data_IF_668776851313
#
_entry.id   IF_668776851313
#
_cell.length_a   1.000
_cell.length_b   1.000
_cell.length_c   1.000
_cell.angle_alpha   90.00
_cell.angle_beta   90.00
_cell.angle_gamma   90.00
#
_symmetry.space_group_name_H-M   'P 1'
#
loop_
_entity.id
_entity.type
_entity.pdbx_description
1 polymer ?
#
# COMPACT_ATOMS: atom_id res chain seq x y z
N UNK A 1 -24.68 -24.95 3.24
CA UNK A 1 -24.24 -24.38 2.06
C UNK A 1 -22.92 -23.90 2.37
N UNK A 2 -22.25 -24.16 2.02
CA UNK A 2 -20.75 -23.63 2.49
C UNK A 2 -20.06 -22.48 1.41
N UNK A 3 -19.80 -21.88 2.25
CA UNK A 3 -18.88 -19.75 1.77
C UNK A 3 -17.81 -20.22 2.07
N UNK A 4 -17.24 -19.62 1.85
CA UNK A 4 -15.25 -19.70 1.65
C UNK A 4 -15.29 -18.18 1.74
N UNK A 5 -13.55 -17.78 2.38
CA UNK A 5 -13.50 -16.80 2.46
C UNK A 5 -11.58 -16.90 2.03
N UNK A 6 -11.14 -16.49 1.42
CA UNK A 6 -9.92 -16.69 1.11
C UNK A 6 -8.77 -15.50 0.53
N UNK A 7 -8.05 -14.90 1.87
CA UNK A 7 -7.11 -13.69 1.99
C UNK A 7 -5.93 -14.38 1.69
N UNK A 8 -4.87 -13.04 1.11
CA UNK A 8 -3.80 -13.04 0.97
C UNK A 8 -2.74 -12.79 2.21
N UNK A 9 -1.89 -13.11 2.48
CA UNK A 9 -1.17 -13.12 3.88
C UNK A 9 -0.82 -11.57 3.77
N UNK A 10 -0.17 -11.01 4.63
CA UNK A 10 0.41 -9.94 4.55
C UNK A 10 2.48 -10.02 4.56
N UNK A 11 2.22 -10.14 3.34
CA UNK A 11 3.45 -9.83 2.16
C UNK A 11 3.31 -8.43 2.20
N UNK A 12 3.95 -7.68 2.90
CA UNK A 12 4.98 -6.09 2.54
C UNK A 12 6.44 -6.45 2.14
N UNK A 13 6.73 -6.29 1.15
CA UNK A 13 8.30 -6.25 1.03
C UNK A 13 8.83 -5.22 1.83
N UNK A 14 8.32 -4.80 3.11
CA UNK A 14 8.65 -4.12 3.41
C UNK A 14 10.40 -4.32 4.27
N UNK A 15 10.52 -5.45 3.88
CA UNK A 15 12.28 -6.16 4.70
C UNK A 15 13.33 -6.66 3.66
N UNK A 16 12.70 -6.44 2.16
CA UNK A 16 14.13 -6.76 1.47
C UNK A 16 14.98 -5.81 1.24
N UNK A 17 15.65 -5.09 2.90
CA UNK A 17 16.71 -3.97 2.37
C UNK A 17 17.83 -4.33 3.33
N UNK A 18 18.78 -5.40 3.71
CA UNK A 18 19.48 -6.26 4.20
C UNK A 18 19.32 -7.29 4.68
N UNK A 19 20.38 -8.46 4.05
CA UNK A 19 20.79 -9.50 4.09
C UNK A 19 19.70 -10.99 3.81
N UNK A 20 20.06 -10.98 2.56
CA UNK A 20 19.72 -12.11 1.58
C UNK A 20 19.83 -13.73 2.52
N UNK A 21 20.02 -14.22 3.37
CA UNK A 21 19.95 -15.27 3.49
C UNK A 21 19.47 -16.13 5.05
N UNK A 22 19.38 -15.30 5.81
CA UNK A 22 18.71 -15.76 7.49
C UNK A 22 17.12 -15.29 7.28
N UNK A 23 17.09 -14.47 6.74
CA UNK A 23 15.23 -13.22 6.99
C UNK A 23 14.20 -14.80 6.21
N UNK A 24 14.58 -15.09 5.01
CA UNK A 24 13.91 -15.96 4.50
C UNK A 24 13.22 -17.16 5.06
N UNK A 25 13.65 -17.63 5.92
CA UNK A 25 13.41 -18.80 6.62
C UNK A 25 12.75 -18.45 7.97
N UNK A 26 12.80 -17.14 8.48
CA UNK A 26 12.24 -16.58 9.80
C UNK A 26 10.91 -16.18 9.52
N UNK A 27 10.42 -15.78 8.32
CA UNK A 27 9.69 -15.43 7.38
C UNK A 27 8.68 -16.09 7.19
N UNK A 28 9.02 -17.66 6.80
CA UNK A 28 8.26 -18.53 6.54
C UNK A 28 7.83 -19.29 7.90
N UNK A 29 8.94 -19.33 9.17
CA UNK A 29 7.84 -20.05 9.80
C UNK A 29 6.99 -19.21 11.17
N UNK A 30 7.57 -17.28 10.81
CA UNK A 30 6.04 -17.14 11.31
C UNK A 30 5.09 -16.91 10.50
N UNK A 31 5.20 -17.08 9.33
CA UNK A 31 3.87 -16.84 9.04
C UNK A 31 3.41 -18.14 8.68
N UNK A 32 3.87 -19.55 8.90
CA UNK A 32 2.96 -20.81 9.22
C UNK A 32 2.50 -20.85 10.94
N UNK A 33 3.18 -20.01 11.47
CA UNK A 33 2.76 -19.75 13.02
C UNK A 33 1.28 -18.51 12.45
N UNK A 34 1.31 -17.54 12.14
CA UNK A 34 -0.19 -17.20 12.26
C UNK A 34 -0.77 -17.91 11.17
N UNK A 35 -0.54 -18.44 10.21
CA UNK A 35 -2.26 -19.50 9.75
C UNK A 35 -2.06 -20.18 10.80
N UNK A 36 -1.23 -21.27 11.36
CA UNK A 36 -1.46 -22.51 12.25
C UNK A 36 -2.76 -21.66 13.83
N UNK A 37 -2.22 -20.79 14.36
CA UNK A 37 -2.81 -19.76 15.34
C UNK A 37 -4.29 -19.74 14.98
N UNK A 38 -4.00 -18.59 13.46
CA UNK A 38 -5.56 -18.33 12.97
C UNK A 38 -6.47 -19.77 13.05
N UNK A 39 -6.04 -21.46 12.69
CA UNK A 39 -6.77 -22.11 12.33
C UNK A 39 -7.26 -22.66 13.67
N UNK A 40 -6.54 -22.60 14.35
CA UNK A 40 -6.67 -23.06 15.88
C UNK A 40 -7.79 -22.13 16.73
N UNK A 41 -7.80 -21.02 16.52
CA UNK A 41 -8.76 -19.39 17.05
C UNK A 41 -10.22 -20.13 16.17
N UNK A 42 -10.24 -20.19 15.13
CA UNK A 42 -11.34 -21.05 14.12
C UNK A 42 -11.79 -22.11 14.59
N UNK A 43 -11.47 -22.71 14.95
CA UNK A 43 -12.04 -24.24 15.24
C UNK A 43 -11.61 -24.12 16.92
N UNK A 44 -11.19 -23.69 18.02
CA UNK A 44 -11.71 -23.99 18.92
C UNK A 44 -12.50 -22.62 19.83
N UNK A 45 -12.54 -21.53 19.44
CA UNK A 45 -12.91 -20.53 19.85
C UNK A 45 -14.21 -19.70 18.95
N UNK A 46 -13.80 -19.45 17.20
CA UNK A 46 -14.36 -18.65 16.59
C UNK A 46 -15.66 -19.51 16.33
N UNK A 47 -15.59 -20.97 15.71
CA UNK A 47 -16.58 -21.76 15.44
C UNK A 47 -17.93 -22.26 16.70
N UNK A 48 -17.02 -22.57 18.08
CA UNK A 48 -18.49 -22.43 19.28
C UNK A 48 -18.96 -21.44 19.18
N UNK A 49 -18.67 -20.03 19.40
CA UNK A 49 -18.95 -18.41 19.67
C UNK A 49 -19.70 -18.36 18.83
N UNK A 50 -19.48 -18.82 17.23
CA UNK A 50 -20.93 -18.52 16.50
C UNK A 50 -21.92 -19.13 16.27
N UNK A 51 -21.84 -20.96 16.95
CA UNK A 51 -22.64 -21.65 16.49
C UNK A 51 -24.16 -21.19 17.08
N UNK A 52 -25.42 -21.05 16.17
CA UNK A 52 -26.37 -20.76 16.31
C UNK A 52 -26.81 -18.90 16.22
N UNK A 53 -25.70 -18.60 15.89
CA UNK A 53 -26.23 -16.75 15.67
C UNK A 53 -26.43 -16.54 13.97
N UNK A 54 -27.21 -15.75 13.79
CA UNK A 54 -27.91 -15.10 13.05
C UNK A 54 -26.83 -14.85 11.72
N UNK A 55 -26.28 -15.26 10.10
CA UNK A 55 -25.58 -14.36 9.92
C UNK A 55 -25.39 -13.34 9.17
N UNK A 56 -27.05 -12.82 8.72
CA UNK A 56 -27.56 -11.73 8.56
C UNK A 56 -27.06 -10.76 9.19
N UNK A 57 -26.95 -10.77 10.61
CA UNK A 57 -26.31 -9.71 11.88
C UNK A 57 -24.82 -9.35 11.82
N UNK A 58 -24.43 -9.06 10.84
CA UNK A 58 -23.15 -8.88 10.77
C UNK A 58 -22.57 -7.78 11.79
N UNK A 59 -23.13 -7.00 12.27
CA UNK A 59 -22.88 -5.76 13.03
C UNK A 59 -22.36 -6.43 14.46
N UNK A 60 -23.40 -7.13 14.86
CA UNK A 60 -23.21 -7.94 16.07
C UNK A 60 -22.12 -9.08 16.17
N UNK A 61 -22.35 -9.55 14.89
CA UNK A 61 -21.11 -10.71 14.84
C UNK A 61 -19.98 -10.05 14.68
N UNK A 62 -19.57 -9.24 14.16
CA UNK A 62 -18.35 -8.30 13.92
C UNK A 62 -17.93 -7.79 15.50
N UNK A 63 -18.97 -6.93 16.29
CA UNK A 63 -18.51 -6.92 17.20
C UNK A 63 -18.07 -7.85 18.29
N UNK A 64 -18.65 -9.19 18.31
CA UNK A 64 -17.82 -10.39 18.87
C UNK A 64 -16.85 -10.66 18.73
N UNK A 65 -16.57 -10.73 17.24
CA UNK A 65 -14.99 -11.08 16.79
C UNK A 65 -14.05 -9.95 17.21
N UNK A 66 -14.92 -8.33 16.95
CA UNK A 66 -13.08 -7.42 17.69
C UNK A 66 -13.18 -7.60 18.91
N UNK A 67 -14.42 -7.61 19.99
CA UNK A 67 -14.12 -8.11 21.60
C UNK A 67 -13.25 -9.41 21.92
N UNK A 68 -13.29 -10.30 21.05
CA UNK A 68 -12.42 -11.39 20.96
C UNK A 68 -11.01 -11.14 20.52
N UNK A 69 -11.10 -10.51 19.56
CA UNK A 69 -9.50 -9.94 19.05
C UNK A 69 -8.68 -9.32 20.03
N UNK A 70 -9.54 -8.31 20.70
CA UNK A 70 -9.07 -7.40 21.87
C UNK A 70 -8.75 -8.06 22.92
N UNK A 71 -9.38 -9.18 23.19
CA UNK A 71 -9.00 -9.79 24.53
C UNK A 71 -7.63 -10.39 24.55
N UNK A 72 -7.18 -11.00 23.35
CA UNK A 72 -6.43 -11.71 22.76
C UNK A 72 -5.19 -10.99 22.15
N UNK A 73 -5.10 -9.93 21.91
CA UNK A 73 -3.90 -9.06 21.81
C UNK A 73 -3.78 -8.42 23.06
N UNK A 74 -4.32 -7.86 24.35
CA UNK A 74 -4.44 -7.48 25.48
C UNK A 74 -3.35 -8.50 26.36
N UNK A 75 -3.90 -9.99 26.12
CA UNK A 75 -2.79 -11.00 26.82
C UNK A 75 -1.70 -11.10 26.47
N UNK A 76 -1.57 -10.78 25.03
CA UNK A 76 -0.05 -11.27 24.10
C UNK A 76 0.64 -9.67 24.63
N UNK A 77 0.03 -9.03 24.21
CA UNK A 77 0.41 -7.15 25.00
C UNK A 77 1.66 -7.74 26.09
N UNK A 78 0.83 -8.22 27.26
CA UNK A 78 0.91 -8.25 29.02
C UNK A 78 2.24 -9.28 28.91
N UNK A 79 1.95 -10.50 27.90
CA UNK A 79 3.14 -11.31 27.90
C UNK A 79 4.21 -11.05 27.39
N UNK A 80 4.26 -10.09 26.51
CA UNK A 80 5.74 -9.51 25.99
C UNK A 80 6.12 -8.49 26.68
N UNK A 81 5.16 -7.65 27.85
CA UNK A 81 5.63 -6.77 28.39
C UNK A 81 6.64 -7.28 29.71
N UNK A 82 6.11 -8.66 30.09
CA UNK A 82 6.57 -9.20 31.11
C UNK A 82 8.42 -9.74 31.00
N UNK A 83 8.02 -10.91 29.27
CA UNK A 83 9.17 -11.04 28.61
C UNK A 83 10.52 -10.25 28.66
N UNK A 84 9.93 -8.97 28.22
CA UNK A 84 10.92 -7.92 28.61
C UNK A 84 11.70 -6.83 29.72
N UNK A 85 10.76 -7.16 30.64
CA UNK A 85 11.08 -7.17 32.24
C UNK A 85 11.97 -8.12 32.64
N UNK A 86 11.72 -8.97 32.13
CA UNK A 86 12.48 -10.17 32.60
C UNK A 86 13.81 -10.27 31.85
N UNK A 87 13.55 -10.31 30.77
CA UNK A 87 15.10 -9.82 29.86
C UNK A 87 15.57 -8.87 30.75
N UNK A 88 15.15 -7.94 31.08
CA UNK A 88 15.88 -6.29 31.64
C UNK A 88 16.43 -6.71 32.73
N UNK A 89 16.14 -7.85 33.53
CA UNK A 89 16.32 -8.26 35.13
C UNK A 89 17.88 -9.14 35.08
N UNK A 90 18.11 -9.95 33.82
CA UNK A 90 18.96 -10.27 33.48
C UNK A 90 20.31 -10.10 32.69
N UNK A 91 19.87 -8.64 32.43
CA UNK A 91 21.41 -7.96 32.08
C UNK A 91 21.89 -7.12 32.67
N UNK A 92 21.56 -6.68 33.39
CA UNK A 92 22.82 -6.05 35.06
C UNK A 92 23.70 -6.51 35.24
N UNK A 93 24.87 -6.29 34.59
CA UNK A 93 26.19 -6.72 34.49
C UNK A 93 26.39 -6.23 36.18
N UNK A 94 27.31 -6.86 37.17
CA UNK A 94 27.88 -6.60 38.12
C UNK A 94 29.01 -5.55 37.78
N UNK A 95 28.64 -4.27 38.12
CA UNK A 95 29.41 -3.33 37.96
C UNK A 95 31.39 -3.99 38.28
N UNK A 96 32.56 -3.96 38.08
CA UNK A 96 33.75 -3.92 38.26
C UNK A 96 33.80 -3.23 39.58
N UNK A 97 34.71 -3.78 40.63
CA UNK A 97 35.29 -2.98 41.40
C UNK A 97 36.24 -1.65 40.85
N UNK A 98 36.02 -0.33 41.50
CA UNK A 98 36.82 0.73 41.33
C UNK A 98 38.24 1.14 41.80
N UNK A 99 39.10 1.42 40.93
CA UNK A 99 40.74 1.00 41.11
C UNK A 99 40.55 2.95 41.40
N UNK A 100 41.20 2.84 42.33
CA UNK A 100 42.01 4.48 42.46
C UNK A 100 42.68 5.01 41.45
N UNK A 101 42.40 6.46 41.39
CA UNK A 101 43.21 7.49 40.21
C UNK A 101 44.32 7.70 40.65
N UNK A 102 45.09 7.13 39.09
CA UNK A 102 46.62 8.02 39.27
C UNK A 102 46.52 9.44 38.69
N UNK A 103 47.67 9.78 39.49
CA UNK A 103 47.27 11.38 38.70
C UNK A 103 48.32 11.35 37.31
N UNK A 104 47.73 13.30 36.83
CA UNK A 104 47.98 13.28 35.50
C UNK A 104 49.64 13.67 35.26
N UNK A 105 50.33 13.47 34.31
CA UNK A 105 51.37 14.22 33.60
C UNK A 105 51.53 15.07 32.48
N UNK A 106 51.23 15.92 32.61
CA UNK A 106 51.63 16.83 31.34
C UNK A 106 52.63 16.50 30.35
N UNK A 107 52.55 16.67 29.27
CA UNK A 107 53.38 17.04 27.55
C UNK A 107 53.06 17.30 26.86
N UNK A 108 53.83 18.65 25.93
CA UNK A 108 52.91 19.47 25.42
C UNK A 108 54.20 18.75 24.13
N UNK A 109 53.16 19.11 23.06
CA UNK A 109 53.80 19.33 21.89
C UNK A 109 52.55 20.20 20.80
N UNK A 110 53.46 20.99 20.17
CA UNK A 110 53.02 21.57 19.05
C UNK A 110 52.76 20.92 17.53
N UNK A 111 51.81 21.60 16.93
CA UNK A 111 52.12 21.37 15.27
C UNK A 111 50.74 21.13 14.58
N UNK A 112 50.63 22.13 13.87
CA UNK A 112 49.75 22.41 12.55
C UNK A 112 48.15 22.57 11.98
N UNK A 113 47.79 23.78 12.11
CA UNK A 113 47.38 24.36 11.48
C UNK A 113 46.53 23.20 10.42
N UNK A 114 44.96 22.60 10.00
CA UNK A 114 44.64 23.56 8.55
C UNK A 114 43.01 23.26 9.03
N UNK A 115 42.19 23.95 9.22
CA UNK A 115 41.02 24.21 9.45
C UNK A 115 40.21 24.35 8.04
N UNK A 116 39.16 23.48 7.76
CA UNK A 116 38.21 23.86 6.64
C UNK A 116 36.73 23.10 6.94
N UNK A 117 36.55 24.45 7.66
CA UNK A 117 35.02 24.68 7.77
C UNK A 117 34.11 24.61 6.78
N UNK A 118 33.65 23.30 7.16
CA UNK A 118 32.34 23.43 6.10
C UNK A 118 31.32 22.78 6.94
N UNK A 119 30.49 23.90 7.66
CA UNK A 119 29.29 23.65 8.47
C UNK A 119 28.44 23.53 7.89
N UNK A 120 27.75 22.29 7.45
CA UNK A 120 26.45 22.00 7.35
C UNK A 120 25.84 21.23 8.60
N UNK A 121 25.02 22.17 8.93
CA UNK A 121 24.57 21.77 9.92
C UNK A 121 23.16 20.16 9.77
N UNK A 122 23.93 19.46 9.07
CA UNK A 122 22.66 18.36 8.89
C UNK A 122 21.95 17.78 10.53
N UNK A 123 20.53 17.93 9.89
CA UNK A 123 19.50 17.41 11.03
C UNK A 123 19.98 16.04 11.34
N UNK A 124 20.37 15.52 12.23
CA UNK A 124 19.89 13.95 12.62
C UNK A 124 19.07 13.39 11.82
N UNK A 125 19.38 12.52 11.08
CA UNK A 125 18.43 11.62 10.42
C UNK A 125 17.40 10.90 11.22
N UNK A 126 16.21 11.06 11.76
CA UNK A 126 15.28 10.55 12.34
C UNK A 126 15.19 8.97 11.64
N UNK A 127 15.40 7.77 12.97
CA UNK A 127 15.44 6.85 12.25
C UNK A 127 13.93 6.26 11.89
N UNK A 128 13.91 4.96 11.22
CA UNK A 128 12.63 4.64 10.88
C UNK A 128 11.79 3.95 12.10
N UNK A 129 10.97 4.04 12.33
CA UNK A 129 9.70 3.56 12.98
C UNK A 129 9.89 1.90 13.05
N UNK A 130 10.23 1.45 14.38
CA UNK A 130 9.52 -0.02 14.05
C UNK A 130 8.44 -0.64 13.51
N UNK A 131 8.58 -1.91 12.70
CA UNK A 131 7.08 -1.96 12.41
C UNK A 131 6.19 -2.85 13.72
N UNK A 132 5.12 -1.99 13.20
CA UNK A 132 4.28 -3.03 14.78
C UNK A 132 3.83 -4.10 14.77
N UNK A 133 4.16 -5.01 15.29
CA UNK A 133 4.28 -6.51 15.17
C UNK A 133 2.72 -7.09 15.27
N UNK A 134 2.33 -7.50 14.38
CA UNK A 134 0.96 -8.34 14.35
C UNK A 134 0.66 -9.71 15.31
N UNK A 135 -0.51 -9.71 15.73
CA UNK A 135 -1.17 -11.27 16.48
C UNK A 135 -0.71 -12.03 15.63
N UNK A 136 -0.14 -13.03 15.68
CA UNK A 136 -0.75 -14.36 14.85
C UNK A 136 -2.05 -15.02 15.45
N UNK A 137 -2.32 -15.23 14.57
CA UNK A 137 -4.00 -15.80 14.42
C UNK A 137 -5.02 -14.36 14.18
N UNK A 138 -4.41 -13.23 14.19
CA UNK A 138 -5.40 -12.02 13.55
C UNK A 138 -5.87 -12.46 12.66
N UNK A 139 -5.79 -12.96 11.34
CA UNK A 139 -6.40 -13.54 9.96
C UNK A 139 -7.84 -14.02 10.55
N UNK A 140 -8.07 -14.74 11.42
CA UNK A 140 -8.95 -15.25 11.58
C UNK A 140 -10.12 -14.31 11.71
N UNK A 141 -10.05 -13.16 12.69
CA UNK A 141 -11.24 -12.40 12.61
C UNK A 141 -11.86 -12.19 10.96
N UNK A 142 -10.82 -11.59 10.29
CA UNK A 142 -11.23 -11.00 8.89
C UNK A 142 -11.92 -11.85 7.91
N UNK A 143 -11.16 -12.89 7.98
CA UNK A 143 -11.73 -14.48 6.96
C UNK A 143 -13.07 -14.80 7.70
N UNK A 144 -13.17 -15.34 8.96
CA UNK A 144 -14.67 -15.43 9.48
C UNK A 144 -15.49 -14.62 9.13
N UNK A 145 -15.60 -12.81 9.48
CA UNK A 145 -16.20 -12.05 8.99
C UNK A 145 -16.84 -12.19 7.42
N UNK A 146 -15.51 -12.31 6.63
CA UNK A 146 -15.93 -12.08 5.67
C UNK A 146 -16.38 -13.32 4.80
N UNK A 147 -16.36 -14.95 5.67
CA UNK A 147 -17.47 -15.39 5.22
C UNK A 147 -18.51 -15.65 5.86
N UNK A 148 -18.80 -14.71 6.76
CA UNK A 148 -20.40 -14.65 7.36
C UNK A 148 -20.71 -13.60 6.25
N UNK A 149 -20.42 -12.81 5.78
CA UNK A 149 -20.61 -11.80 4.60
C UNK A 149 -21.31 -12.05 3.69
N UNK A 150 -20.36 -12.93 3.07
CA UNK A 150 -20.58 -14.14 2.14
C UNK A 150 -21.81 -15.11 1.82
N UNK A 151 -21.88 -15.40 3.25
CA UNK A 151 -23.34 -16.35 3.77
C UNK A 151 -24.47 -15.44 3.85
N UNK A 152 -24.27 -14.44 4.16
CA UNK A 152 -25.41 -13.60 4.45
C UNK A 152 -26.10 -12.98 3.01
N UNK A 153 -25.14 -12.76 2.23
CA UNK A 153 -25.47 -11.90 1.09
C UNK A 153 -26.24 -12.98 0.30
N UNK A 154 -25.87 -14.90 0.31
CA UNK A 154 -26.46 -15.52 -0.19
C UNK A 154 -28.29 -16.39 0.35
N UNK A 155 -27.87 -15.87 1.56
CA UNK A 155 -28.90 -16.69 2.55
C UNK A 155 -30.23 -15.06 1.97
N UNK A 156 -29.72 -14.38 1.69
CA UNK A 156 -30.67 -12.95 1.62
C UNK A 156 -30.87 -12.89 -0.39
N UNK A 157 -30.32 -13.57 -0.76
CA UNK A 157 -30.15 -13.57 -2.48
C UNK A 157 -29.73 -12.24 -3.51
N UNK A 158 -28.81 -11.27 -2.81
CA UNK A 158 -28.07 -10.30 -3.27
C UNK A 158 -26.52 -10.14 -3.27
N UNK A 159 -26.01 -9.65 -4.06
CA UNK A 159 -24.61 -9.65 -4.53
C UNK A 159 -23.93 -9.33 -3.04
N UNK A 160 -22.64 -9.60 -2.71
CA UNK A 160 -22.29 -8.83 -1.48
C UNK A 160 -21.65 -7.77 -1.85
N UNK A 161 -20.93 -6.84 -2.46
CA UNK A 161 -21.29 -5.68 -2.49
C UNK A 161 -22.57 -4.80 -1.80
N UNK A 162 -24.04 -5.13 -2.78
CA UNK A 162 -24.99 -4.84 -2.16
C UNK A 162 -25.53 -5.12 -0.81
N UNK A 163 -25.13 -6.23 -0.03
CA UNK A 163 -24.81 -6.61 1.01
C UNK A 163 -24.48 -5.61 2.08
N UNK A 164 -23.04 -5.26 1.55
CA UNK A 164 -21.97 -4.44 2.33
C UNK A 164 -21.88 -3.11 1.82
N UNK A 165 -23.01 -2.36 0.93
CA UNK A 165 -23.56 -1.19 0.67
C UNK A 165 -24.48 -1.14 2.17
N UNK A 166 -25.55 -1.88 1.68
CA UNK A 166 -27.11 -1.84 2.88
C UNK A 166 -26.57 -1.78 4.27
N UNK A 167 -25.34 -2.51 5.32
CA UNK A 167 -24.97 -1.90 6.05
C UNK A 167 -24.10 -0.74 6.60
N UNK A 168 -23.80 -0.31 5.22
CA UNK A 168 -22.89 1.01 5.40
C UNK A 168 -23.94 2.30 5.56
N UNK A 169 -24.80 2.17 4.58
CA UNK A 169 -25.49 2.97 4.21
C UNK A 169 -27.09 2.76 4.56
N UNK A 170 -27.83 3.02 5.46
CA UNK A 170 -28.98 2.68 6.54
C UNK A 170 -30.19 3.14 5.57
N UNK A 171 -29.95 4.33 4.67
CA UNK A 171 -30.64 4.56 3.55
C UNK A 171 -30.58 4.12 2.23
N UNK A 172 -31.61 3.29 1.63
CA UNK A 172 -31.06 2.86 0.63
C UNK A 172 -30.73 4.27 -0.66
N UNK A 173 -29.54 4.39 -0.76
CA UNK A 173 -29.02 4.87 -2.24
C UNK A 173 -29.85 4.36 -3.23
N UNK A 174 -29.85 4.95 -4.43
CA UNK A 174 -30.65 4.23 -5.59
C UNK A 174 -29.68 4.37 -6.67
N UNK A 175 -28.51 4.52 -6.37
CA UNK A 175 -27.18 4.63 -7.19
C UNK A 175 -25.54 4.22 -6.48
N UNK A 176 -25.31 2.84 -7.41
CA UNK A 176 -23.57 2.56 -6.63
C UNK A 176 -22.86 2.43 -7.76
N UNK A 177 -22.09 3.13 -7.26
CA UNK A 177 -20.93 3.94 -7.97
C UNK A 177 -19.70 2.41 -8.08
N UNK A 178 -19.07 2.40 -9.12
CA UNK A 178 -17.76 1.81 -9.04
C UNK A 178 -16.89 2.51 -8.90
N UNK A 179 -15.43 1.88 -7.92
CA UNK A 179 -14.19 2.06 -7.83
C UNK A 179 -13.04 2.43 -9.68
N UNK A 180 -12.49 2.79 -9.89
CA UNK A 180 -11.95 3.48 -10.96
C UNK A 180 -10.53 2.49 -10.39
N UNK A 181 -10.29 1.24 -11.86
CA UNK A 181 -9.49 0.66 -11.37
C UNK A 181 -7.87 1.79 -11.61
N UNK A 182 -6.90 1.15 -10.79
CA UNK A 182 -5.36 1.60 -10.81
C UNK A 182 -4.88 0.67 -11.67
N UNK A 183 -4.40 0.95 -12.73
CA UNK A 183 -3.61 -0.28 -13.59
C UNK A 183 -2.25 0.00 -13.37
N UNK A 184 -1.57 -0.86 -12.95
CA UNK A 184 0.39 -1.21 -13.02
C UNK A 184 0.52 -1.33 -14.55
N UNK A 185 1.11 -0.66 -15.33
CA UNK A 185 1.40 -0.79 -16.49
C UNK A 185 2.68 -1.37 -16.64
N UNK A 186 3.60 -0.89 -15.80
CA UNK A 186 4.81 -0.85 -15.74
C UNK A 186 5.07 -1.03 -14.64
N UNK A 187 6.65 -1.89 -14.32
CA UNK A 187 7.45 -1.71 -12.98
C UNK A 187 8.57 -1.91 -13.29
N UNK A 188 9.70 -1.19 -12.80
CA UNK A 188 11.02 -0.44 -12.92
C UNK A 188 11.67 -0.08 -11.99
N UNK A 189 11.57 -0.54 -10.79
CA UNK A 189 11.86 0.13 -9.25
C UNK A 189 13.38 -0.93 -9.18
N UNK A 190 13.40 -0.84 -7.65
CA UNK A 190 15.13 -1.36 -7.22
C UNK A 190 14.59 -2.47 -7.34
N UNK A 191 13.84 -3.50 -8.15
CA UNK A 191 13.67 -4.63 -7.95
C UNK A 191 13.89 -5.21 -10.14
N UNK A 192 13.87 -4.19 -10.13
CA UNK A 192 14.38 -4.25 -11.76
C UNK A 192 15.65 -4.57 -12.24
N UNK A 193 15.79 -4.83 -13.65
CA UNK A 193 17.22 -5.11 -13.77
C UNK A 193 18.51 -4.07 -14.16
N UNK A 194 17.78 -2.75 -14.25
CA UNK A 194 17.97 -1.48 -14.58
C UNK A 194 19.03 -0.80 -13.31
N UNK A 195 19.16 0.38 -13.03
CA UNK A 195 19.48 1.27 -12.27
C UNK A 195 19.03 2.18 -11.71
N UNK A 196 17.21 2.22 -12.08
CA UNK A 196 16.32 2.58 -11.96
C UNK A 196 15.93 2.41 -10.50
N UNK A 197 15.77 3.26 -9.41
CA UNK A 197 15.39 2.50 -8.31
C UNK A 197 13.88 3.60 -8.12
N UNK A 198 13.87 4.76 -8.73
CA UNK A 198 12.64 5.83 -8.10
C UNK A 198 11.26 5.55 -8.71
N UNK A 199 11.03 4.72 -9.47
CA UNK A 199 10.47 4.50 -9.93
C UNK A 199 9.44 3.00 -9.68
N UNK A 200 9.01 2.74 -9.26
CA UNK A 200 8.41 1.11 -8.64
C UNK A 200 7.67 0.88 -9.18
N UNK A 201 6.54 1.34 -9.72
CA UNK A 201 5.15 1.14 -10.64
C UNK A 201 5.17 2.76 -11.51
N UNK A 202 4.73 2.37 -12.67
CA UNK A 202 3.68 3.40 -13.56
C UNK A 202 2.31 2.72 -13.34
N UNK A 203 1.18 3.50 -13.39
CA UNK A 203 0.19 3.17 -12.81
C UNK A 203 -0.88 4.15 -13.76
N UNK A 204 -1.97 3.60 -14.52
CA UNK A 204 -2.60 4.03 -15.20
C UNK A 204 -3.78 4.60 -14.43
N UNK A 205 -4.43 5.71 -14.78
CA UNK A 205 -5.56 6.77 -14.10
C UNK A 205 -6.50 6.33 -15.43
N UNK A 206 -7.49 6.08 -15.57
CA UNK A 206 -9.00 7.13 -16.29
C UNK A 206 -9.48 7.57 -15.64
N UNK A 207 -10.32 8.54 -15.92
CA UNK A 207 -11.12 9.81 -15.84
C UNK A 207 -12.50 8.97 -16.07
N UNK A 208 -13.04 10.04 -15.25
CA UNK A 208 -14.81 9.16 -14.90
C UNK A 208 -15.52 8.87 -16.24
N UNK A 209 -14.70 9.33 -16.98
CA UNK A 209 -16.36 9.33 -18.35
C UNK A 209 -15.64 8.08 -19.29
N UNK A 210 -15.08 7.33 -18.83
CA UNK A 210 -14.43 5.46 -19.24
C UNK A 210 -15.31 4.36 -18.28
N UNK A 211 -16.00 3.93 -18.78
CA UNK A 211 -16.18 2.68 -18.18
C UNK A 211 -14.88 1.86 -17.85
N UNK A 212 -14.77 0.95 -16.80
CA UNK A 212 -14.13 -0.21 -16.11
C UNK A 212 -13.50 -0.81 -17.54
N UNK A 213 -14.62 -1.32 -18.36
CA UNK A 213 -14.07 -2.06 -19.67
C UNK A 213 -12.93 -1.81 -20.61
N UNK A 214 -13.89 -0.66 -20.75
CA UNK A 214 -12.48 0.41 -21.75
C UNK A 214 -11.21 0.34 -21.27
N UNK A 215 -11.43 0.49 -20.02
CA UNK A 215 -10.04 0.95 -19.49
C UNK A 215 -9.05 -0.01 -19.00
N UNK A 216 -9.52 -1.19 -19.25
CA UNK A 216 -8.94 -3.04 -18.91
C UNK A 216 -8.51 -3.48 -20.44
N UNK A 217 -9.29 -2.72 -21.45
CA UNK A 217 -9.04 -3.53 -22.59
C UNK A 217 -7.94 -2.07 -23.14
N UNK A 218 -7.95 -0.80 -23.20
CA UNK A 218 -6.67 0.29 -23.17
C UNK A 218 -5.64 -0.21 -22.48
N UNK A 219 -5.95 -0.75 -21.33
CA UNK A 219 -4.84 -1.08 -20.80
C UNK A 219 -3.64 -2.00 -20.90
N UNK A 220 -4.57 -3.22 -21.98
CA UNK A 220 -4.42 -4.59 -22.28
C UNK A 220 -2.84 -3.66 -23.74
N UNK A 221 -4.05 -2.86 -24.74
CA UNK A 221 -3.21 -2.13 -25.88
C UNK A 221 -2.61 -1.69 -25.84
N UNK A 222 -2.26 -0.72 -24.55
CA UNK A 222 -1.17 -0.05 -24.23
C UNK A 222 0.27 -0.87 -23.50
N UNK A 223 -0.13 -2.11 -23.00
CA UNK A 223 1.25 -3.19 -22.58
C UNK A 223 1.66 -3.87 -23.96
N UNK A 224 0.83 -3.94 -24.70
CA UNK A 224 0.87 -4.79 -26.02
C UNK A 224 1.71 -4.02 -26.64
N UNK A 225 1.57 -2.93 -27.28
CA UNK A 225 2.13 -1.40 -27.57
C UNK A 225 3.51 -1.02 -27.07
N UNK A 226 3.92 -1.01 -25.68
CA UNK A 226 4.73 -0.79 -25.56
C UNK A 226 6.16 -1.92 -25.40
N UNK A 227 5.60 -3.14 -25.23
CA UNK A 227 6.60 -4.43 -25.82
C UNK A 227 6.80 -4.59 -27.19
N UNK A 228 6.01 -4.34 -27.89
CA UNK A 228 6.47 -3.92 -29.41
C UNK A 228 7.14 -2.87 -29.61
N UNK A 229 7.20 -1.65 -28.76
CA UNK A 229 8.44 -0.78 -29.19
C UNK A 229 9.32 -1.39 -28.20
N UNK A 230 9.48 -2.16 -27.32
CA UNK A 230 11.00 -2.39 -26.42
C UNK A 230 11.37 -3.59 -27.59
N UNK A 231 10.73 -4.54 -28.23
CA UNK A 231 11.11 -5.49 -28.90
C UNK A 231 12.04 -4.81 -29.92
N UNK A 232 11.42 -3.88 -30.66
CA UNK A 232 12.00 -3.29 -32.26
C UNK A 232 12.83 -1.99 -32.28
N UNK A 233 13.17 -1.61 -31.06
CA UNK A 233 13.81 -0.39 -31.42
C UNK A 233 15.94 -0.58 -30.87
N UNK A 234 15.78 -2.21 -30.41
CA UNK A 234 17.14 -2.34 -30.34
C UNK A 234 17.96 -1.06 -29.08
N UNK A 235 16.94 -1.45 -28.33
CA UNK A 235 17.12 -0.66 -26.85
C UNK A 235 17.74 -1.39 -26.54
N UNK A 236 18.58 -0.78 -25.33
CA UNK A 236 19.38 -1.65 -24.29
C UNK A 236 18.88 -1.54 -22.95
N UNK A 237 17.75 -1.78 -23.54
CA UNK A 237 16.66 -2.15 -21.99
C UNK A 237 16.96 -3.40 -21.79
N UNK A 238 17.08 -4.19 -21.08
CA UNK A 238 17.15 -5.62 -20.47
C UNK A 238 16.30 -6.60 -20.93
N UNK A 239 16.14 -7.71 -20.60
CA UNK A 239 14.99 -8.45 -21.06
C UNK A 239 13.77 -8.40 -20.18
N UNK A 240 12.65 -8.03 -20.95
CA UNK A 240 11.28 -7.61 -20.43
C UNK A 240 10.15 -8.84 -19.70
N UNK A 241 10.33 -8.39 -18.31
CA UNK A 241 9.68 -9.45 -17.89
C UNK A 241 8.34 -9.16 -17.33
N UNK A 242 7.75 -9.82 -16.68
CA UNK A 242 6.74 -9.47 -15.62
C UNK A 242 6.89 -9.22 -14.37
N UNK A 243 6.34 -8.75 -13.91
CA UNK A 243 6.72 -8.00 -12.53
C UNK A 243 5.08 -9.36 -11.26
N UNK A 244 5.98 -9.41 -10.19
CA UNK A 244 5.00 -9.97 -9.19
C UNK A 244 3.86 -9.43 -9.38
N UNK A 245 3.37 -8.33 -9.35
CA UNK A 245 2.48 -7.66 -9.77
C UNK A 245 1.85 -7.52 -11.03
N UNK A 246 2.27 -8.58 -11.93
CA UNK A 246 1.46 -8.56 -12.94
C UNK A 246 1.44 -7.43 -14.07
N UNK A 247 2.52 -6.77 -14.17
CA UNK A 247 3.03 -5.66 -14.65
C UNK A 247 4.15 -5.81 -15.92
N UNK A 248 4.44 -4.80 -16.78
CA UNK A 248 6.01 -5.23 -17.86
C UNK A 248 6.92 -5.13 -16.88
N UNK A 249 8.10 -5.65 -16.45
CA UNK A 249 9.09 -5.22 -15.76
C UNK A 249 10.12 -4.78 -16.62
N UNK A 250 10.93 -3.98 -16.57
CA UNK A 250 12.07 -3.39 -17.49
C UNK A 250 12.97 -2.85 -16.92
N UNK A 251 14.47 -2.73 -16.69
CA UNK A 251 15.49 -2.18 -16.43
C UNK A 251 15.70 -0.87 -17.31
N UNK A 252 15.41 0.11 -16.44
CA UNK A 252 16.01 1.36 -17.05
C UNK A 252 16.91 1.91 -16.26
N UNK A 253 17.67 3.13 -16.78
CA UNK A 253 18.71 4.08 -16.21
C UNK A 253 18.24 4.80 -15.69
N UNK A 254 17.18 5.79 -16.55
CA UNK A 254 16.29 7.34 -15.56
C UNK A 254 15.09 7.06 -15.65
N UNK A 255 14.07 7.91 -15.03
CA UNK A 255 13.30 7.82 -14.97
C UNK A 255 12.25 8.29 -16.47
N UNK A 256 13.05 8.92 -17.29
CA UNK A 256 12.31 9.67 -18.49
C UNK A 256 12.26 8.45 -19.09
N UNK A 257 12.98 7.44 -18.96
CA UNK A 257 13.19 6.40 -20.20
C UNK A 257 11.86 5.43 -20.27
N UNK A 258 10.83 5.27 -18.65
CA UNK A 258 9.87 4.73 -18.28
C UNK A 258 8.66 5.66 -18.90
N UNK A 259 8.67 7.01 -18.71
CA UNK A 259 7.77 8.00 -19.34
C UNK A 259 7.68 8.13 -20.91
N UNK A 260 8.89 8.14 -21.08
CA UNK A 260 8.82 8.72 -22.99
C UNK A 260 8.36 7.26 -23.59
N UNK A 261 8.45 6.06 -23.00
CA UNK A 261 7.57 4.68 -23.65
C UNK A 261 6.17 4.79 -23.29
N UNK A 262 6.15 5.25 -22.40
CA UNK A 262 4.41 5.38 -22.27
C UNK A 262 4.09 6.35 -23.00
N UNK A 263 4.54 7.33 -23.10
CA UNK A 263 4.20 8.84 -24.20
C UNK A 263 3.96 8.04 -25.35
N UNK A 264 5.29 7.77 -25.87
CA UNK A 264 5.19 6.90 -27.25
C UNK A 264 4.14 5.79 -27.72
N UNK A 265 4.15 5.03 -26.80
CA UNK A 265 2.96 3.89 -27.12
C UNK A 265 1.59 4.72 -27.16
N UNK A 266 1.16 5.76 -25.64
CA UNK A 266 -0.09 6.09 -26.02
C UNK A 266 -0.37 6.95 -27.35
N UNK A 267 1.23 7.86 -27.85
CA UNK A 267 0.78 8.45 -28.70
C UNK A 267 0.70 7.32 -30.39
N UNK A 268 1.25 6.31 -30.50
CA UNK A 268 1.49 5.23 -31.75
C UNK A 268 -0.14 4.82 -31.79
N UNK A 269 -0.87 4.60 -30.49
CA UNK A 269 -2.49 4.24 -30.28
C UNK A 269 -3.37 5.42 -30.30
N UNK A 270 -2.79 6.50 -30.35
CA UNK A 270 -3.75 7.95 -30.32
C UNK A 270 -4.65 7.81 -29.14
N UNK A 271 -4.22 7.86 -27.88
CA UNK A 271 -4.62 7.43 -26.84
C UNK A 271 -4.66 8.90 -25.86
N UNK A 272 -5.49 9.89 -25.47
CA UNK A 272 -5.33 11.13 -25.42
C UNK A 272 -5.07 11.14 -23.61
N UNK A 273 -3.25 10.78 -23.60
CA UNK A 273 -2.24 10.49 -22.47
C UNK A 273 -2.62 12.54 -21.90
N UNK A 274 -3.16 12.66 -20.98
CA UNK A 274 -2.93 14.26 -19.90
C UNK A 274 -5.00 14.32 -19.93
N UNK A 275 -5.61 13.92 -20.92
CA UNK A 275 -6.73 14.31 -20.72
C UNK A 275 -7.68 13.31 -19.78
N UNK A 276 -8.06 12.72 -21.11
CA UNK A 276 -8.82 11.16 -20.24
C UNK A 276 -7.87 10.08 -19.80
N UNK A 277 -6.69 10.24 -19.65
CA UNK A 277 -5.85 9.14 -19.26
C UNK A 277 -4.41 10.01 -18.62
N UNK A 278 -4.56 9.39 -17.59
CA UNK A 278 -3.41 10.43 -16.27
C UNK A 278 -2.62 8.86 -16.03
N UNK A 279 -1.47 9.64 -15.41
CA UNK A 279 -0.35 8.81 -14.63
C UNK A 279 -0.45 8.67 -13.44
N UNK A 280 -0.07 8.22 -12.56
CA UNK A 280 0.26 7.44 -11.17
C UNK A 280 1.84 7.15 -10.94
N UNK A 281 2.84 7.44 -9.88
CA UNK A 281 4.10 6.94 -9.81
C UNK A 281 3.98 6.73 -8.40
N UNK A 282 4.12 5.18 -8.20
CA UNK A 282 4.53 4.29 -6.90
C UNK A 282 6.34 4.57 -6.63
N UNK A 283 6.56 5.71 -5.88
CA UNK A 283 7.51 5.99 -5.72
C UNK A 283 8.71 4.67 -4.66
N UNK A 284 7.68 4.75 -4.07
CA UNK A 284 8.31 3.51 -2.84
C UNK A 284 9.53 4.21 -2.10
N UNK A 285 9.54 5.70 -1.93
CA UNK A 285 10.88 5.42 -1.96
C UNK A 285 11.08 5.21 -0.18
N UNK A 286 10.31 4.79 0.88
CA UNK A 286 10.89 4.13 1.76
C UNK A 286 12.08 3.37 1.53
N UNK A 287 11.78 2.53 0.82
CA UNK A 287 12.90 1.36 0.23
C UNK A 287 14.20 2.16 -0.25
N UNK A 288 13.89 3.02 -0.54
CA UNK A 288 15.54 3.56 -1.28
C UNK A 288 16.23 4.10 -0.46
N UNK A 289 16.08 4.85 1.32
CA UNK A 289 16.62 5.34 2.30
C UNK A 289 18.56 4.30 2.61
N UNK A 290 18.97 5.11 2.39
CA UNK A 290 20.37 5.03 3.39
C UNK A 290 20.07 5.69 4.27
N UNK A 291 20.08 4.86 5.59
CA UNK A 291 20.00 5.59 6.83
C UNK A 291 21.29 5.83 7.30
N UNK A 292 22.10 5.17 6.62
CA UNK A 292 23.78 5.11 7.52
C UNK A 292 23.60 7.02 6.68
N UNK A 293 23.83 7.09 6.12
CA UNK A 293 24.02 8.29 4.69
C UNK A 293 22.89 9.67 5.10
N UNK A 294 21.92 9.26 5.37
CA UNK A 294 20.45 9.96 5.36
C UNK A 294 19.92 10.49 3.93
N UNK A 295 20.41 9.30 2.80
CA UNK A 295 20.17 9.28 1.17
C UNK A 295 19.22 8.72 0.81
N UNK A 296 18.60 8.94 -0.11
CA UNK A 296 17.24 8.01 -1.15
C UNK A 296 18.69 7.55 -2.08
N UNK A 297 18.97 6.26 -2.21
CA UNK A 297 19.27 5.94 -3.87
C UNK A 297 18.44 6.03 -4.74
N UNK A 298 18.25 6.76 -5.81
CA UNK A 298 17.42 7.29 -6.73
C UNK A 298 17.49 6.21 -7.62
N UNK A 299 19.21 6.29 -7.94
CA UNK A 299 19.63 4.76 -9.27
C UNK A 299 20.41 4.26 -8.17
N UNK A 300 20.80 3.28 -9.05
CA UNK A 300 22.00 2.64 -8.09
C UNK A 300 23.64 3.33 -8.74
N UNK A 301 24.06 3.66 -7.07
CA UNK A 301 24.95 4.60 -6.58
C UNK A 301 25.22 6.39 -7.28
N UNK A 302 23.70 6.51 -7.29
CA UNK A 302 23.18 7.81 -7.53
C UNK A 302 22.41 8.25 -6.13
N UNK A 303 22.75 9.27 -4.94
CA UNK A 303 21.84 9.22 -3.60
C UNK A 303 21.90 10.73 -4.04
N UNK A 304 20.30 11.05 -3.41
CA UNK A 304 20.10 12.22 -3.77
C UNK A 304 19.64 12.50 -1.58
N UNK A 305 19.48 13.95 -1.29
CA UNK A 305 19.22 14.47 0.25
C UNK A 305 17.49 14.13 -0.33
N UNK A 306 17.00 14.17 0.85
CA UNK A 306 15.52 14.41 0.87
C UNK A 306 14.77 15.84 0.29
N UNK A 307 15.56 17.08 0.34
CA UNK A 307 15.39 18.03 -0.56
C UNK A 307 15.46 17.97 -1.74
N UNK A 308 16.88 17.33 -2.22
CA UNK A 308 17.02 17.11 -3.81
C UNK A 308 16.27 16.20 -3.82
N UNK A 309 15.36 15.49 -3.77
CA UNK A 309 14.33 14.45 -4.06
C UNK A 309 12.90 15.48 -3.95
N UNK A 310 12.38 16.28 -3.75
CA UNK A 310 11.37 17.39 -4.09
C UNK A 310 11.72 18.06 -5.53
N UNK A 311 13.05 18.29 -5.48
CA UNK A 311 13.26 19.52 -6.62
C UNK A 311 13.41 18.31 -8.27
N UNK A 312 13.59 16.96 -7.68
CA UNK A 312 13.77 15.93 -8.62
C UNK A 312 12.32 15.77 -9.35
N UNK A 313 11.18 15.40 -8.49
CA UNK A 313 9.86 15.42 -8.80
C UNK A 313 9.14 16.31 -8.83
N UNK A 314 9.08 17.78 -8.50
CA UNK A 314 8.87 18.93 -9.58
C UNK A 314 9.39 18.66 -10.85
N UNK A 315 10.61 18.77 -11.22
CA UNK A 315 10.98 18.89 -12.69
C UNK A 315 10.46 17.88 -13.33
N UNK A 316 10.30 16.71 -12.65
CA UNK A 316 9.66 15.50 -13.37
C UNK A 316 7.91 15.70 -13.79
N UNK A 317 7.73 16.28 -12.55
CA UNK A 317 6.00 16.42 -13.06
C UNK A 317 5.69 17.47 -14.04
N UNK A 318 6.78 18.40 -14.14
CA UNK A 318 6.69 19.80 -14.92
C UNK A 318 7.12 19.49 -16.42
N UNK A 319 7.98 18.28 -16.64
CA UNK A 319 8.32 17.49 -18.01
C UNK A 319 7.27 16.48 -18.53
N UNK A 320 6.36 16.18 -17.42
CA UNK A 320 5.51 14.98 -17.52
C UNK A 320 3.85 15.37 -17.14
N UNK A 321 3.24 16.30 -17.45
CA UNK A 321 2.27 16.58 -17.07
C UNK A 321 1.01 15.30 -17.23
N UNK A 322 1.34 14.94 -17.63
CA UNK A 322 0.31 13.60 -17.61
C UNK A 322 0.07 12.94 -15.92
N UNK A 323 1.48 13.03 -15.00
CA UNK A 323 1.85 12.52 -13.82
C UNK A 323 0.59 13.34 -12.99
N UNK A 324 -0.27 13.02 -12.78
CA UNK A 324 -1.42 13.50 -11.55
C UNK A 324 -1.32 12.73 -10.26
N UNK A 325 -0.57 12.11 -10.22
CA UNK A 325 -0.35 11.26 -8.64
C UNK A 325 1.03 10.98 -8.10
N UNK A 326 1.26 10.99 -7.09
CA UNK A 326 2.43 10.62 -6.50
C UNK A 326 2.41 9.37 -5.14
N UNK A 327 2.94 8.60 -5.38
CA UNK A 327 2.50 7.24 -4.08
C UNK A 327 3.76 6.97 -3.23
N UNK A 328 3.82 7.34 -2.21
CA UNK A 328 5.29 7.31 -1.52
C UNK A 328 6.59 7.80 -1.91
N UNK A 329 6.16 9.27 -2.18
CA UNK A 329 7.32 10.21 -2.51
C UNK A 329 8.36 10.03 -1.21
N UNK A 330 8.48 9.72 -0.34
CA UNK A 330 9.24 9.99 0.79
C UNK A 330 8.87 8.99 1.97
N UNK A 331 9.67 8.78 3.04
CA UNK A 331 9.46 7.84 4.07
C UNK A 331 8.35 8.83 4.50
N UNK A 332 7.52 8.20 5.94
CA UNK A 332 6.86 9.29 6.74
C UNK A 332 7.32 9.28 7.66
N UNK A 333 8.62 9.54 7.98
CA UNK A 333 9.02 10.64 8.59
C UNK A 333 9.83 11.70 8.95
N UNK A 334 9.84 11.93 6.69
CA UNK A 334 9.96 12.80 6.27
C UNK A 334 9.53 14.21 6.07
N UNK A 335 8.62 14.60 6.98
CA UNK A 335 6.85 15.43 7.08
C UNK A 335 7.45 16.21 6.45
N UNK A 336 8.65 17.43 6.73
CA UNK A 336 8.92 18.51 6.28
C UNK A 336 9.07 18.53 4.73
N UNK A 337 9.75 17.76 4.15
CA UNK A 337 9.87 17.13 2.54
C UNK A 337 7.91 16.67 1.95
N UNK A 338 7.21 16.36 2.98
CA UNK A 338 5.65 15.98 2.31
C UNK A 338 4.71 17.23 2.47
N UNK A 339 5.25 17.82 2.98
CA UNK A 339 4.68 19.76 3.07
C UNK A 339 5.12 20.54 1.92
N UNK A 340 6.47 19.99 1.58
CA UNK A 340 7.19 21.35 0.68
C UNK A 340 6.57 20.55 -0.46
N UNK A 341 7.09 19.40 -0.81
CA UNK A 341 6.04 18.64 -1.95
C UNK A 341 4.56 19.04 -2.12
N UNK A 342 4.13 19.16 -1.29
CA UNK A 342 2.71 19.35 -1.58
C UNK A 342 2.62 20.69 -1.76
N UNK A 343 3.20 21.81 -1.52
CA UNK A 343 3.36 23.36 -1.65
C UNK A 343 3.48 23.59 -3.08
N UNK A 344 4.56 22.61 -3.84
CA UNK A 344 4.99 23.03 -5.22
C UNK A 344 4.51 22.83 -5.95
N UNK A 345 3.30 20.94 -5.80
CA UNK A 345 2.79 20.37 -6.85
C UNK A 345 1.41 20.42 -6.52
N UNK A 346 0.58 20.68 -5.49
CA UNK A 346 -0.44 20.21 -4.84
C UNK A 346 -1.11 20.54 -6.01
N UNK A 347 -1.32 21.51 -6.79
CA UNK A 347 -2.48 22.50 -7.87
C UNK A 347 -2.57 21.16 -9.10
N UNK A 348 -1.74 21.22 -9.39
CA UNK A 348 -1.63 19.70 -10.70
C UNK A 348 -1.31 17.96 -10.55
N UNK A 349 -0.54 17.65 -9.18
CA UNK A 349 -0.42 16.56 -8.56
C UNK A 349 -0.98 16.29 -7.10
N UNK A 350 -1.34 14.96 -6.93
CA UNK A 350 -1.80 14.67 -5.47
C UNK A 350 -0.62 13.76 -4.76
N UNK A 351 -0.84 13.60 -3.87
CA UNK A 351 0.32 13.00 -2.81
C UNK A 351 -0.99 11.73 -2.11
N UNK A 352 -0.21 10.66 -2.34
CA UNK A 352 -0.70 9.69 -1.83
C UNK A 352 -0.30 8.78 -0.56
N UNK A 353 -0.41 8.56 0.38
CA UNK A 353 0.40 7.70 1.11
C UNK A 353 0.10 6.15 1.00
N UNK A 354 1.11 5.20 0.90
CA UNK A 354 0.61 3.94 0.70
C UNK A 354 1.34 3.38 2.59
N UNK A 355 2.48 2.64 2.65
CA UNK A 355 3.18 2.51 3.53
C UNK A 355 3.75 3.77 4.35
N UNK A 356 3.48 4.59 4.25
CA UNK A 356 3.81 6.17 4.71
C UNK A 356 2.03 6.30 5.55
N UNK A 357 0.87 5.28 5.64
CA UNK A 357 -0.45 4.90 6.18
C UNK A 357 0.37 4.01 7.07
N UNK A 358 -0.28 4.75 7.98
CA UNK A 358 0.08 3.36 9.46
C UNK A 358 -1.03 2.37 9.32
N UNK A 359 -0.24 1.01 9.00
CA UNK A 359 -1.19 -0.40 8.46
C UNK A 359 -1.99 -0.78 9.42
N UNK A 360 -2.06 -0.13 10.90
CA UNK A 360 -2.61 -1.31 12.23
C UNK A 360 -3.69 -0.14 12.54
N UNK A 361 -4.68 0.49 12.73
CA UNK A 361 -5.82 1.03 13.01
C UNK A 361 -6.55 0.78 14.33
N UNK A 362 -6.65 -0.31 14.26
CA UNK A 362 -7.13 -1.28 15.41
C UNK A 362 -7.01 -0.46 16.93
N UNK A 363 -6.01 -0.03 17.11
CA UNK A 363 -5.57 0.42 18.51
C UNK A 363 -5.54 1.73 18.73
N UNK A 364 -6.34 3.00 17.78
CA UNK A 364 -6.55 3.86 18.60
C UNK A 364 -5.68 5.17 18.03
N UNK A 365 -4.48 4.46 17.62
CA UNK A 365 -3.12 5.53 17.67
C UNK A 365 -2.93 5.59 16.03
N UNK A 366 -3.87 6.10 15.12
CA UNK A 366 -3.71 6.12 13.85
C UNK A 366 -3.48 7.48 14.49
N UNK A 367 -1.75 7.79 13.53
CA UNK A 367 -0.98 8.92 13.38
C UNK A 367 -1.60 9.33 11.96
N UNK A 368 -1.84 11.00 12.02
CA UNK A 368 -2.09 11.73 10.73
C UNK A 368 -1.06 11.34 10.24
N UNK A 369 -1.85 11.67 8.55
CA UNK A 369 -1.10 11.06 7.25
C UNK A 369 -0.17 12.71 7.33
N UNK A 370 0.78 12.39 6.85
CA UNK A 370 1.62 13.49 6.14
C UNK A 370 1.63 14.71 6.11
N UNK A 371 1.36 16.04 6.05
CA UNK A 371 0.82 17.21 5.34
C UNK A 371 0.72 17.55 3.91
N UNK A 372 -0.29 17.48 3.02
CA UNK A 372 -0.72 17.72 2.81
C UNK A 372 -0.79 16.54 1.19
N UNK A 373 -1.08 15.05 2.30
CA UNK A 373 -1.20 14.29 1.54
C UNK A 373 -3.04 14.23 1.56
N UNK A 374 -3.24 14.11 0.64
CA UNK A 374 -4.71 14.05 0.39
C UNK A 374 -5.68 12.79 0.14
N UNK A 375 -5.11 11.68 0.30
CA UNK A 375 -5.35 10.68 -0.16
C UNK A 375 -4.50 9.31 0.18
N UNK A 376 -5.12 7.77 0.81
CA UNK A 376 -4.28 6.70 1.54
C UNK A 376 -4.65 5.54 0.64
N UNK A 377 -3.54 4.79 0.41
CA UNK A 377 -3.89 3.61 -0.21
C UNK A 377 -4.27 2.43 1.37
N UNK A 378 -5.26 1.69 1.55
CA UNK A 378 -5.42 0.85 2.28
C UNK A 378 -5.35 -0.13 1.59
N UNK A 379 -4.64 -1.25 2.55
CA UNK A 379 -4.13 -2.61 2.11
C UNK A 379 -5.18 -3.73 3.01
N UNK A 380 -6.61 -4.44 2.74
CA UNK A 380 -7.05 -5.31 3.49
C UNK A 380 -6.24 -6.45 4.06
N UNK A 381 -5.42 -6.61 5.18
CA UNK A 381 -4.81 -7.54 5.30
C UNK A 381 -5.61 -9.05 6.29
N UNK A 382 -6.84 -9.15 6.24
CA UNK A 382 -7.68 -9.77 6.83
C UNK A 382 -7.51 -10.08 8.12
N UNK A 383 -6.98 -9.26 9.05
CA UNK A 383 -7.21 -8.58 10.50
C UNK A 383 -8.31 -7.85 10.70
N UNK A 384 -8.97 -7.32 10.12
CA UNK A 384 -10.35 -6.65 10.41
C UNK A 384 -12.01 -7.42 10.20
N UNK A 385 -12.30 -6.79 11.11
CA UNK A 385 -14.27 -7.17 10.44
C UNK A 385 -14.66 -6.42 9.07
N UNK A 386 -15.77 -6.65 8.73
CA UNK A 386 -16.56 -5.84 7.53
C UNK A 386 -17.13 -4.60 8.56
N UNK A 387 -17.28 -4.86 9.51
CA UNK A 387 -17.92 -3.12 10.28
C UNK A 387 -16.86 -2.08 10.37
N UNK A 388 -15.80 -2.50 10.91
CA UNK A 388 -14.62 -1.79 10.84
C UNK A 388 -14.16 -1.47 9.77
N UNK A 389 -14.25 -1.77 8.69
CA UNK A 389 -13.92 -1.15 7.16
C UNK A 389 -14.76 -0.56 6.53
N UNK A 390 -16.22 -0.64 7.30
CA UNK A 390 -17.27 0.25 6.86
C UNK A 390 -16.81 1.06 7.48
N UNK A 391 -16.58 1.29 8.73
CA UNK A 391 -16.01 2.48 9.33
C UNK A 391 -15.43 3.07 8.98
N UNK A 392 -13.88 2.51 8.93
CA UNK A 392 -12.58 3.39 8.09
C UNK A 392 -13.10 3.52 7.08
N UNK A 393 -13.62 3.31 6.01
CA UNK A 393 -14.08 3.98 4.94
C UNK A 393 -15.12 5.65 5.19
N UNK A 394 -15.73 5.15 6.39
CA UNK A 394 -17.01 6.27 6.50
C UNK A 394 -16.21 7.83 6.53
N UNK A 395 -15.10 7.33 7.48
CA UNK A 395 -14.28 8.52 8.37
C UNK A 395 -13.21 9.40 7.43
N UNK A 396 -12.84 8.43 5.85
CA UNK A 396 -12.14 9.09 5.07
C UNK A 396 -12.37 8.74 3.38
N UNK A 397 -13.29 9.72 2.95
CA UNK A 397 -13.78 9.39 1.80
C UNK A 397 -13.11 9.47 1.06
N UNK A 398 -11.61 9.71 0.97
CA UNK A 398 -10.89 9.48 -0.18
C UNK A 398 -9.87 8.25 0.03
N UNK A 399 -9.93 6.91 0.49
CA UNK A 399 -9.02 6.18 1.06
C UNK A 399 -9.67 4.91 -1.00
N UNK A 400 -8.39 4.58 -1.05
CA UNK A 400 -8.06 3.68 -2.04
C UNK A 400 -7.83 2.53 -1.35
N UNK A 401 -8.61 1.48 -1.94
CA UNK A 401 -8.65 -0.09 -1.51
C UNK A 401 -7.55 -0.81 -2.06
N UNK A 402 -6.45 -1.31 -1.70
CA UNK A 402 -5.50 -2.20 -2.62
C UNK A 402 -5.58 -3.66 -2.40
N UNK A 403 -5.33 -4.31 -3.46
CA UNK A 403 -5.00 -5.76 -3.05
C UNK A 403 -3.86 -5.76 -2.30
N UNK A 404 -3.46 -6.88 -1.55
CA UNK A 404 -1.80 -7.61 -1.44
C UNK A 404 -0.67 -7.87 -2.61
N UNK A 405 0.25 -8.35 -2.19
CA UNK A 405 1.13 -8.79 -3.61
C UNK A 405 1.07 -10.36 -3.58
N UNK A 406 0.57 -11.01 -2.51
CA UNK A 406 -0.02 -12.20 -2.29
C UNK A 406 -0.95 -12.45 -2.54
N UNK A 407 -1.70 -12.37 -4.07
CA UNK A 407 -2.73 -12.62 -4.70
C UNK A 407 -3.74 -14.06 -4.26
N UNK A 408 -4.75 -13.96 -4.37
CA UNK A 408 -5.64 -15.34 -4.66
C UNK A 408 -6.79 -15.11 -5.39
N UNK A 409 -7.25 -16.29 -5.70
CA UNK A 409 -8.14 -16.48 -7.06
C UNK A 409 -9.86 -15.29 -6.27
N UNK A 410 -9.93 -15.01 -4.78
CA UNK A 410 -10.75 -14.89 -4.21
C UNK A 410 -11.33 -13.43 -4.66
N UNK A 411 -11.97 -13.14 -5.26
CA UNK A 411 -12.61 -11.47 -5.83
C UNK A 411 -13.74 -10.53 -5.10
N UNK A 412 -13.65 -11.33 -3.92
CA UNK A 412 -14.54 -10.62 -2.68
C UNK A 412 -13.98 -9.23 -2.70
N UNK A 413 -12.70 -8.96 -2.89
CA UNK A 413 -11.94 -7.41 -2.34
C UNK A 413 -12.97 -6.26 -3.10
N UNK A 414 -13.09 -7.04 -4.65
CA UNK A 414 -13.89 -5.99 -5.61
C UNK A 414 -15.36 -5.59 -5.01
N UNK A 415 -16.37 -6.75 -4.42
CA UNK A 415 -17.20 -6.70 -4.30
C UNK A 415 -17.12 -5.57 -2.61
N UNK A 416 -16.44 -5.40 -2.12
CA UNK A 416 -16.26 -5.16 -0.94
C UNK A 416 -15.83 -3.56 -1.27
N UNK A 417 -14.98 -3.18 -2.41
CA UNK A 417 -14.48 -1.77 -2.84
C UNK A 417 -15.54 -1.19 -3.17
N UNK A 418 -16.51 -1.70 -3.96
CA UNK A 418 -17.84 -1.38 -4.68
C UNK A 418 -18.87 -0.82 -3.45
N UNK A 419 -18.86 -2.22 -2.38
CA UNK A 419 -19.69 -1.85 -1.14
C UNK A 419 -19.58 -0.77 0.15
N UNK A 420 -17.68 -0.36 0.25
CA UNK A 420 -17.52 0.35 0.76
C UNK A 420 -17.19 1.74 0.13
N UNK A 421 -17.94 2.15 -1.07
CA UNK A 421 -17.67 3.34 -1.54
C UNK A 421 -16.34 3.32 -2.21
N UNK A 422 -15.52 2.78 -2.21
CA UNK A 422 -14.12 3.39 -2.26
C UNK A 422 -14.04 3.53 -4.16
N UNK A 423 -13.13 4.74 -4.09
CA UNK A 423 -12.85 5.82 -5.24
C UNK A 423 -11.95 5.05 -6.48
N UNK A 424 -10.99 4.45 -5.69
CA UNK A 424 -10.21 3.71 -6.40
C UNK A 424 -9.66 2.50 -5.85
N UNK A 425 -9.93 1.40 -6.86
CA UNK A 425 -8.99 0.18 -6.56
C UNK A 425 -7.51 -0.02 -7.27
N UNK A 426 -6.80 -0.39 -6.74
CA UNK A 426 -5.26 -1.01 -6.90
C UNK A 426 -5.34 -2.22 -6.95
N UNK A 427 -5.40 -3.00 -8.29
CA UNK A 427 -5.05 -4.62 -8.18
C UNK A 427 -3.82 -4.86 -8.65
N UNK A 428 -2.96 -3.84 -9.31
CA UNK A 428 -1.44 -4.30 -9.68
C UNK A 428 -1.59 -4.56 -11.40
N UNK A 429 -1.50 -5.08 -12.29
CA UNK A 429 -0.81 -4.78 -13.59
C UNK A 429 -2.17 -6.27 -14.43
N UNK A 430 -1.76 -6.64 -15.43
CA UNK A 430 -3.21 -7.42 -16.11
C UNK A 430 -2.43 -8.85 -16.16
N UNK A 431 -1.43 -9.04 -15.26
CA UNK A 431 -1.08 -10.78 -15.75
C UNK A 431 -1.27 -11.71 -14.17
N UNK A 432 -1.42 -13.07 -14.49
CA UNK A 432 -1.70 -13.45 -13.35
C UNK A 432 -3.26 -14.08 -13.38
N UNK A 433 -3.82 -15.28 -12.96
CA UNK A 433 -5.22 -15.64 -13.04
C UNK A 433 -5.89 -14.77 -12.33
N UNK A 434 -5.13 -14.58 -10.82
CA UNK A 434 -5.43 -14.13 -9.70
C UNK A 434 -6.09 -12.64 -9.44
N UNK A 435 -5.50 -11.87 -10.87
CA UNK A 435 -5.44 -10.75 -11.12
C UNK A 435 -6.77 -10.40 -11.69
N UNK A 436 -6.60 -10.95 -12.84
CA UNK A 436 -7.37 -11.18 -14.10
C UNK A 436 -9.02 -11.46 -13.27
N UNK A 437 -9.31 -12.27 -12.58
CA UNK A 437 -10.32 -12.51 -11.88
C UNK A 437 -11.19 -11.43 -10.84
N UNK A 438 -10.23 -10.59 -10.47
CA UNK A 438 -10.66 -9.10 -10.13
C UNK A 438 -11.10 -8.67 -10.82
N UNK A 439 -10.63 -8.60 -12.34
CA UNK A 439 -10.50 -7.27 -13.52
C UNK A 439 -12.35 -7.53 -14.15
N UNK A 440 -11.93 -8.90 -14.05
CA UNK A 440 -13.41 -9.98 -14.68
C UNK A 440 -14.50 -9.26 -13.81
N UNK A 441 -14.50 -9.63 -12.42
CA UNK A 441 -15.72 -9.43 -11.04
C UNK A 441 -15.91 -8.08 -11.49
N UNK A 442 -14.72 -7.23 -11.19
CA UNK A 442 -15.20 -5.22 -11.29
C UNK A 442 -16.22 -5.16 -13.07
N UNK A 443 -15.86 -6.01 -13.87
CA UNK A 443 -16.39 -5.36 -15.07
C UNK A 443 -17.93 -6.35 -14.83
N UNK A 444 -17.92 -7.34 -14.87
CA UNK A 444 -19.19 -7.76 -14.03
C UNK A 444 -20.44 -6.99 -13.64
N UNK A 445 -19.97 -6.85 -12.27
CA UNK A 445 -20.51 -5.57 -11.54
C UNK A 445 -20.58 -4.43 -12.14
N UNK A 446 -20.16 -3.86 -13.51
CA UNK A 446 -20.28 -3.05 -13.99
C UNK A 446 -21.75 -3.38 -14.98
N UNK A 447 -21.43 -4.46 -15.95
CA UNK A 447 -22.78 -4.87 -16.37
C UNK A 447 -24.09 -5.16 -15.88
N UNK A 448 -24.04 -5.81 -14.65
CA UNK A 448 -25.07 -6.06 -13.46
C UNK A 448 -25.49 -4.44 -12.90
N UNK A 449 -25.13 -3.30 -12.49
CA UNK A 449 -25.51 -2.19 -11.87
C UNK A 449 -26.14 -1.26 -13.73
N UNK A 450 -25.29 -1.45 -14.69
CA UNK A 450 -25.99 -1.22 -15.98
C UNK A 450 -27.22 -1.67 -16.56
N UNK A 451 -27.50 -3.14 -16.28
CA UNK A 451 -28.97 -3.85 -16.25
C UNK A 451 -30.10 -3.37 -15.23
N UNK A 452 -29.61 -2.82 -13.88
CA UNK A 452 -30.16 -2.74 -13.15
C UNK A 452 -30.46 -1.18 -13.13
N UNK A 453 -30.10 -0.43 -14.10
CA UNK A 453 -30.50 1.29 -14.20
C UNK A 453 -29.78 1.54 -13.06
N UNK A 454 -29.07 0.83 -11.90
CA UNK A 454 -28.83 1.57 -10.67
C UNK A 454 -27.05 1.97 -10.46
N UNK A 455 -26.39 2.15 -12.26
CA UNK A 455 -24.63 2.30 -11.76
C UNK A 455 -24.53 4.25 -11.46
N UNK A 456 -24.07 4.32 -10.57
CA UNK A 456 -24.02 6.05 -10.39
C UNK A 456 -22.48 6.52 -11.70
N UNK A 457 -22.82 7.87 -11.98
CA UNK A 457 -21.41 8.56 -12.51
C UNK A 457 -21.08 9.59 -11.40
N UNK A 458 -19.71 9.32 -11.29
CA UNK A 458 -18.80 9.59 -10.11
C UNK A 458 -17.85 10.65 -10.88
N UNK A 459 -17.88 11.80 -10.49
CA UNK A 459 -16.55 13.00 -10.98
C UNK A 459 -15.47 12.48 -10.27
N UNK A 460 -14.46 11.88 -10.51
CA UNK A 460 -13.15 11.38 -10.41
C UNK A 460 -12.35 12.30 -10.55
N UNK A 461 -11.95 13.47 -9.86
CA UNK A 461 -10.80 14.08 -10.10
C UNK A 461 -9.57 13.96 -8.66
N UNK A 462 -8.72 13.44 -9.40
CA UNK A 462 -7.63 13.31 -8.47
C UNK A 462 -6.86 14.47 -7.35
N UNK A 463 -6.79 15.60 -8.52
CA UNK A 463 -6.57 17.29 -8.42
C UNK A 463 -7.35 17.71 -7.47
N UNK A 464 -8.72 18.05 -7.78
CA UNK A 464 -9.15 19.11 -6.60
C UNK A 464 -8.91 18.23 -5.30
N UNK A 465 -8.85 19.89 -4.09
CA UNK A 465 -8.68 18.82 -2.79
C UNK A 465 -10.23 19.05 -2.25
N UNK A 466 -9.92 17.87 -1.66
CA UNK A 466 -11.17 17.12 -0.54
C UNK A 466 -11.63 19.13 -0.74
N UNK A 467 -13.27 19.14 -0.61
CA UNK A 467 -14.04 20.75 0.01
C UNK A 467 -13.75 20.33 1.61
N UNK A 468 -13.06 20.58 2.07
CA UNK A 468 -13.40 20.94 3.15
C UNK A 468 -15.14 21.15 3.93
N UNK A 469 -15.62 20.08 4.55
CA UNK A 469 -16.84 20.62 4.79
C UNK A 469 -16.42 21.15 6.27
N UNK A 470 -16.79 22.23 6.55
CA UNK A 470 -16.85 22.91 7.52
C UNK A 470 -17.75 22.63 8.28
#
# INVERSE_FOLDING_TARGET
>A
MVCSAVMGGPYDSLSEGIAETRETDCNSDQQKLSVTTALNWIIEHLSPMLQGFNPTDQTNLDKLLSDFFMARYLEDKKRCETEEEENRSETVPEAPPQDPPIPASNKDKKGGEKAKKGNSTEKPLTPAEPPVPRLPGALAVGVVSLAVAKTASRLIGAPLYTHVTSIRVQQASNKIYLPMPMITILSCGKNSMGKLNLLDEVILLATSSQRVRQVICLSFELQHEMRRILNGSGCKAGPVGISEEGSLQVGFERPEQALDLVTEACANLKLPLGSDLRLAINCAAHCLMDYTRGRYEVMSGCQKSPDELVDLYEGLIHKYPSITALIDPFRKEDVEQWERLASVIGQSCCLIADAASNPCPRLGDAKPLPQGVTRAIFRHHGDMTISELIQRFADKSETILAAGSAETGDTSIVDLAVGLGSFFLKLGGLRGGERMDKYNRLMAIEEELEQEGILGARDINLVKPAAVTS
#
